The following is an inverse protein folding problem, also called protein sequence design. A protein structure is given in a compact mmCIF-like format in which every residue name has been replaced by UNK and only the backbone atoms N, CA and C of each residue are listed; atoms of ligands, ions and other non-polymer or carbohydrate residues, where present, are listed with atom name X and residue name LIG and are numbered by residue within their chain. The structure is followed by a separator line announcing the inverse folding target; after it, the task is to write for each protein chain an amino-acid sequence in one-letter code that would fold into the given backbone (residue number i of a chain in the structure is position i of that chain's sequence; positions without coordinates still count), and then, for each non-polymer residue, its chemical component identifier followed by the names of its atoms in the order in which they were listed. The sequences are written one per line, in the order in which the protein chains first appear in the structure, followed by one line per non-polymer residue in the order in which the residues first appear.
data_IF_689867622642
#
_entry.id   IF_689867622642
#
_cell.length_a   1.000
_cell.length_b   1.000
_cell.length_c   1.000
_cell.angle_alpha   90.00
_cell.angle_beta   90.00
_cell.angle_gamma   90.00
#
_symmetry.space_group_name_H-M   'P 1'
#
loop_
_entity.id
_entity.type
_entity.pdbx_description
1 polymer ?
#
# COMPACT_ATOMS: atom_id res chain seq x y z
N UNK A 1 12.32 -7.87 14.32
CA UNK A 1 11.64 -6.25 14.53
C UNK A 1 10.30 -7.07 14.34
N UNK A 2 9.24 -6.39 15.50
CA UNK A 2 8.13 -7.00 15.47
C UNK A 2 7.08 -5.42 14.43
N UNK A 3 6.10 -6.16 13.75
CA UNK A 3 5.10 -4.98 12.88
C UNK A 3 3.97 -4.92 14.06
N UNK A 4 3.59 -3.48 13.94
CA UNK A 4 2.58 -3.16 14.95
C UNK A 4 1.99 -2.39 13.76
N UNK A 5 0.49 -1.86 14.46
CA UNK A 5 -0.23 -0.72 13.56
C UNK A 5 -0.31 -0.70 12.43
N UNK A 6 -0.67 -2.19 11.93
CA UNK A 6 -0.97 -1.81 9.99
C UNK A 6 -2.14 -3.48 10.01
N UNK A 7 -2.06 -3.34 8.56
CA UNK A 7 -2.91 -4.48 8.07
C UNK A 7 -1.75 -5.72 7.85
N UNK A 8 -1.81 -7.10 7.74
CA UNK A 8 -1.55 -8.12 7.05
C UNK A 8 -2.05 -8.18 6.13
N UNK A 9 -2.12 -8.48 4.95
CA UNK A 9 -2.58 -9.18 3.78
C UNK A 9 -2.03 -10.21 2.61
N UNK A 10 -2.59 -11.26 2.68
CA UNK A 10 -2.40 -12.47 1.85
C UNK A 10 -2.91 -12.74 0.56
N UNK A 11 -1.95 -12.51 -0.79
CA UNK A 11 -2.04 -12.61 -1.83
C UNK A 11 -1.51 -14.00 -2.72
N UNK A 12 -1.66 -14.31 -3.46
CA UNK A 12 -1.11 -15.27 -4.69
C UNK A 12 0.06 -14.78 -4.40
N UNK A 13 1.49 -15.64 -4.09
CA UNK A 13 2.70 -14.59 -4.33
C UNK A 13 3.81 -14.87 -5.56
N UNK A 14 2.24 -15.45 -6.58
CA UNK A 14 3.40 -15.18 -7.98
C UNK A 14 2.60 -13.64 -8.60
N UNK A 15 2.18 -12.86 -8.03
CA UNK A 15 1.69 -11.47 -8.28
C UNK A 15 3.05 -10.50 -7.70
N UNK A 16 3.20 -10.78 -6.76
CA UNK A 16 4.81 -10.23 -6.05
C UNK A 16 5.84 -10.25 -7.02
N UNK A 17 6.34 -8.78 -7.48
CA UNK A 17 7.48 -9.49 -8.73
C UNK A 17 8.57 -9.29 -7.44
N UNK A 18 9.88 -10.11 -7.56
CA UNK A 18 11.00 -10.41 -7.04
C UNK A 18 11.77 -8.87 -7.28
N UNK A 19 11.70 -8.32 -6.12
CA UNK A 19 12.71 -7.14 -6.36
C UNK A 19 13.73 -6.99 -4.92
N UNK A 20 14.68 -6.06 -5.21
CA UNK A 20 16.05 -6.31 -4.05
C UNK A 20 15.73 -5.30 -3.11
N UNK A 21 14.54 -4.48 -3.09
CA UNK A 21 14.12 -3.62 -2.01
C UNK A 21 12.29 -4.69 -1.36
N UNK A 22 12.35 -4.74 -0.33
CA UNK A 22 10.70 -4.69 -0.28
C UNK A 22 10.24 -4.04 0.74
N UNK A 23 10.74 -2.91 1.31
CA UNK A 23 10.52 -2.05 2.51
C UNK A 23 10.12 -0.77 1.80
N UNK A 24 9.03 -0.33 1.65
CA UNK A 24 8.91 1.43 0.60
C UNK A 24 8.01 2.17 1.86
N UNK A 25 8.62 3.45 2.11
CA UNK A 25 8.44 4.12 3.08
C UNK A 25 7.74 5.03 1.97
N UNK A 26 5.73 5.16 2.42
CA UNK A 26 5.32 5.59 1.46
C UNK A 26 5.38 7.58 2.57
N UNK A 27 6.00 8.60 2.79
CA UNK A 27 6.49 9.51 2.98
C UNK A 27 4.99 10.63 2.99
N UNK A 28 4.55 10.36 2.28
CA UNK A 28 2.95 11.20 1.52
C UNK A 28 1.90 10.77 2.56
N UNK A 29 1.80 9.56 2.78
CA UNK A 29 0.50 8.79 3.91
C UNK A 29 1.00 8.81 5.12
N UNK A 30 2.42 8.82 5.69
CA UNK A 30 2.59 8.27 6.81
C UNK A 30 2.88 6.84 6.99
N UNK A 31 2.61 6.19 5.84
CA UNK A 31 2.56 4.52 5.95
C UNK A 31 3.46 3.82 5.35
N UNK A 32 4.42 2.86 6.01
CA UNK A 32 5.30 1.70 5.37
C UNK A 32 4.60 0.56 4.80
N UNK A 33 4.84 0.08 3.57
CA UNK A 33 4.37 -0.73 2.77
C UNK A 33 5.57 -1.94 2.41
N UNK A 34 5.09 -3.04 2.97
CA UNK A 34 6.22 -4.27 2.81
C UNK A 34 5.24 -5.41 1.86
N UNK A 35 6.32 -5.58 0.40
CA UNK A 35 5.72 -6.32 -0.31
C UNK A 35 6.76 -8.42 -0.01
N UNK A 36 6.31 -8.60 0.61
CA UNK A 36 7.06 -10.08 0.88
C UNK A 36 6.66 -10.97 -0.21
N UNK A 37 8.03 -11.41 -0.97
CA UNK A 37 8.22 -12.57 -2.29
C UNK A 37 7.18 -13.28 -1.98
N UNK A 38 6.93 -14.09 -0.46
CA UNK A 38 6.01 -14.95 0.03
C UNK A 38 4.31 -14.92 -0.13
N UNK A 39 3.99 -13.46 -0.71
CA UNK A 39 2.70 -12.92 -0.89
C UNK A 39 2.42 -12.34 0.17
N UNK A 40 3.15 -12.37 1.27
CA UNK A 40 2.47 -11.42 2.27
C UNK A 40 3.06 -10.10 2.13
N UNK A 41 1.76 -9.29 2.45
CA UNK A 41 1.80 -7.63 2.39
C UNK A 41 1.69 -7.06 3.79
N UNK A 42 2.10 -6.28 3.94
CA UNK A 42 2.28 -5.56 5.25
C UNK A 42 2.25 -3.83 5.36
N UNK A 43 0.49 -3.23 5.45
CA UNK A 43 0.89 -1.87 5.52
C UNK A 43 0.21 -1.53 6.63
N UNK A 44 1.53 -0.63 7.39
CA UNK A 44 0.83 0.37 8.78
C UNK A 44 1.76 1.31 9.17
N UNK A 45 1.01 2.03 9.93
CA UNK A 45 2.02 3.44 10.15
C UNK A 45 3.67 3.42 10.16
N UNK A 46 3.69 4.06 9.49
CA UNK A 46 5.14 4.36 9.89
C UNK A 46 5.91 4.66 11.22
N UNK A 47 6.91 4.01 11.64
CA UNK A 47 7.45 4.00 13.01
C UNK A 47 8.91 4.28 12.80
N UNK A 48 9.33 5.34 13.19
CA UNK A 48 10.59 6.00 13.65
C UNK A 48 11.33 4.90 14.97
N UNK A 49 11.82 4.21 14.30
CA UNK A 49 12.58 3.19 14.92
C UNK A 49 14.30 4.53 15.36
N UNK A 50 14.33 5.41 16.29
CA UNK A 50 15.14 5.70 16.47
C UNK A 50 16.40 4.66 17.07
N UNK A 51 17.86 4.59 15.75
CA UNK A 51 18.78 3.85 16.67
C UNK A 51 19.44 4.30 17.27
N UNK A 52 19.38 3.33 18.69
CA UNK A 52 20.54 3.67 19.89
C UNK A 52 20.91 5.02 20.51
N UNK A 53 20.22 5.52 21.14
CA UNK A 53 20.58 6.67 22.24
C UNK A 53 20.52 5.57 23.78
N UNK A 54 21.19 5.52 24.13
CA UNK A 54 21.23 5.18 25.40
C UNK A 54 20.07 5.76 26.59
N UNK A 55 19.07 5.56 26.36
CA UNK A 55 18.07 6.47 27.48
C UNK A 55 17.17 5.40 27.88
N UNK A 56 17.18 4.60 29.11
CA UNK A 56 16.13 4.45 30.34
C UNK A 56 14.80 3.56 29.36
N UNK A 57 14.61 2.52 29.09
CA UNK A 57 13.27 1.73 28.67
C UNK A 57 12.09 2.15 29.76
N UNK A 58 12.62 2.59 30.76
CA UNK A 58 11.21 3.45 31.44
C UNK A 58 10.55 4.54 30.72
N UNK A 59 11.25 5.69 30.41
CA UNK A 59 10.71 6.38 29.39
C UNK A 59 10.12 6.35 28.12
N UNK A 60 10.18 5.45 27.42
CA UNK A 60 9.85 4.57 26.10
C UNK A 60 8.45 4.49 26.56
N UNK A 61 8.45 3.55 27.65
CA UNK A 61 7.30 2.87 27.81
C UNK A 61 6.10 3.81 27.84
N UNK A 62 6.50 4.96 28.96
CA UNK A 62 5.52 6.24 29.27
C UNK A 62 5.24 7.25 27.64
N UNK A 63 6.17 7.21 26.58
CA UNK A 63 5.75 7.81 25.74
C UNK A 63 5.09 7.01 24.59
N UNK A 64 5.09 5.86 24.35
CA UNK A 64 4.19 4.49 23.84
C UNK A 64 2.37 4.70 24.22
N UNK A 65 2.71 5.36 25.88
CA UNK A 65 1.35 4.79 26.69
C UNK A 65 0.45 6.10 26.14
N UNK A 66 1.15 7.29 25.91
CA UNK A 66 0.26 8.35 26.25
C UNK A 66 -0.35 8.20 24.95
N UNK A 67 -0.38 8.19 23.81
CA UNK A 67 -0.51 8.68 22.72
C UNK A 67 -0.76 7.20 21.50
N UNK A 68 -1.41 6.37 22.13
CA UNK A 68 -1.69 4.84 21.91
C UNK A 68 -2.37 4.69 20.43
N UNK A 69 -2.91 5.66 19.71
CA UNK A 69 -4.07 5.52 18.84
C UNK A 69 -3.22 6.21 17.20
N UNK A 70 -2.85 5.08 16.00
CA UNK A 70 -2.30 5.58 14.77
C UNK A 70 -4.28 6.68 14.69
N UNK A 71 -3.50 7.80 13.37
CA UNK A 71 -4.33 8.88 13.59
C UNK A 71 -4.95 8.60 12.57
N UNK A 72 -6.64 9.27 12.48
CA UNK A 72 -7.67 8.52 11.90
C UNK A 72 -7.34 8.46 10.35
N UNK A 73 -6.45 10.02 9.84
CA UNK A 73 -5.85 10.17 8.31
C UNK A 73 -5.20 8.87 8.16
N UNK A 74 -4.25 8.99 8.48
CA UNK A 74 -3.37 7.19 8.84
C UNK A 74 -3.96 5.89 8.69
N UNK A 75 -4.87 6.01 8.99
CA UNK A 75 -5.74 4.87 9.48
C UNK A 75 -6.73 4.31 7.94
N UNK A 76 -7.07 6.16 7.51
CA UNK A 76 -7.75 6.04 6.13
C UNK A 76 -6.64 5.27 5.28
N UNK A 77 -5.41 5.78 4.96
CA UNK A 77 -4.52 5.63 4.45
C UNK A 77 -3.85 3.90 4.38
N UNK A 78 -3.75 3.53 5.51
CA UNK A 78 -4.05 2.32 5.51
C UNK A 78 -4.63 1.29 4.95
N UNK A 79 -6.09 1.67 5.33
CA UNK A 79 -6.93 0.83 4.45
C UNK A 79 -7.36 1.28 3.18
N UNK A 80 -6.69 2.35 2.56
CA UNK A 80 -7.14 2.42 0.86
C UNK A 80 -5.87 1.76 0.63
N UNK A 81 -4.76 1.81 0.66
CA UNK A 81 -3.48 1.40 0.21
C UNK A 81 -3.62 -0.36 0.28
N UNK A 82 -4.26 -1.21 1.57
CA UNK A 82 -4.49 -2.40 1.54
C UNK A 82 -5.53 -2.62 0.36
N UNK A 83 -6.84 -1.76 0.63
CA UNK A 83 -8.22 -2.12 -0.25
C UNK A 83 -7.39 -2.23 -1.71
N UNK A 84 -6.72 -0.98 -2.39
CA UNK A 84 -5.81 -1.59 -3.38
C UNK A 84 -5.21 -2.29 -3.90
N UNK A 85 -4.92 -3.17 -2.95
CA UNK A 85 -3.77 -4.81 -3.09
C UNK A 85 -4.88 -5.60 -3.31
N UNK A 86 -6.48 -5.50 -2.16
CA UNK A 86 -7.11 -6.49 -2.52
C UNK A 86 -7.47 -6.48 -3.96
N UNK A 87 -7.98 -5.59 -4.63
CA UNK A 87 -8.37 -5.13 -5.91
C UNK A 87 -7.62 -5.55 -6.79
N UNK A 88 -6.00 -5.47 -6.73
CA UNK A 88 -5.11 -5.96 -7.69
C UNK A 88 -5.14 -7.25 -8.04
N UNK A 89 -4.91 -7.91 -6.74
CA UNK A 89 -4.72 -9.40 -6.54
C UNK A 89 -6.07 -10.06 -7.28
N UNK A 90 -7.09 -9.57 -6.61
CA UNK A 90 -8.36 -10.24 -7.43
C UNK A 90 -8.51 -9.74 -8.89
N UNK A 91 -7.94 -9.10 -9.44
CA UNK A 91 -8.21 -8.67 -10.85
C UNK A 91 -6.52 -9.74 -11.48
N UNK A 92 -5.88 -10.11 -10.38
CA UNK A 92 -4.52 -10.94 -10.82
C UNK A 92 -3.46 -10.33 -11.21
N UNK A 93 -3.36 -8.84 -11.11
CA UNK A 93 -2.73 -7.95 -11.85
C UNK A 93 -0.79 -8.14 -10.61
N UNK A 94 -0.03 -7.96 -11.18
CA UNK A 94 1.71 -8.11 -10.45
C UNK A 94 1.18 -6.72 -9.58
N UNK A 95 1.75 -6.81 -8.28
CA UNK A 95 1.82 -5.90 -7.60
C UNK A 95 3.08 -5.25 -7.52
N UNK A 96 3.21 -3.86 -7.88
CA UNK A 96 3.60 -2.88 -7.91
C UNK A 96 4.09 -2.08 -6.63
N UNK A 97 4.92 -1.12 -6.04
CA UNK A 97 4.06 0.35 -5.43
C UNK A 97 3.76 1.24 -6.07
N UNK A 98 4.28 1.60 -7.24
CA UNK A 98 3.48 2.19 -8.08
C UNK A 98 2.02 2.34 -8.72
N UNK A 99 1.29 0.66 -9.14
CA UNK A 99 0.31 0.38 -9.18
C UNK A 99 -0.61 0.62 -7.77
N UNK A 100 0.23 0.21 -6.50
CA UNK A 100 -0.86 0.25 -5.61
C UNK A 100 -1.27 1.91 -5.06
N UNK A 101 0.06 2.37 -4.77
CA UNK A 101 -0.48 4.12 -4.85
C UNK A 101 -1.24 4.61 -5.94
N UNK A 102 -1.06 4.59 -6.92
CA UNK A 102 -2.53 4.80 -8.27
C UNK A 102 -3.60 4.30 -7.98
N UNK A 103 -3.84 3.32 -7.94
CA UNK A 103 -4.97 2.61 -7.43
C UNK A 103 -5.74 3.40 -5.77
N UNK A 104 -5.00 3.11 -5.16
CA UNK A 104 -5.17 4.11 -3.75
C UNK A 104 -5.69 5.53 -4.07
N UNK A 105 -4.90 6.55 -4.86
CA UNK A 105 -5.04 7.65 -5.66
C UNK A 105 -6.17 7.72 -6.28
N UNK A 106 -6.42 7.18 -7.41
CA UNK A 106 -8.07 6.93 -7.92
C UNK A 106 -9.07 6.94 -7.32
N UNK A 107 -9.12 6.15 -6.08
CA UNK A 107 -10.22 6.58 -4.83
C UNK A 107 -10.65 7.34 -4.96
N UNK A 108 -9.63 8.46 -4.47
CA UNK A 108 -9.49 9.82 -3.48
C UNK A 108 -10.75 11.11 -4.95
N UNK A 109 -10.86 10.71 -6.14
CA UNK A 109 -11.38 12.11 -6.64
C UNK A 109 -12.69 11.12 -7.64
N UNK A 110 -12.73 10.08 -7.74
CA UNK A 110 -13.94 9.04 -7.85
C UNK A 110 -15.02 9.42 -6.26
N UNK A 111 -14.96 9.88 -5.37
CA UNK A 111 -15.80 10.23 -4.45
C UNK A 111 -16.30 8.88 -3.81
N UNK A 112 -15.21 8.01 -3.99
CA UNK A 112 -15.59 6.36 -3.96
C UNK A 112 -15.04 5.81 -2.16
N UNK A 113 -15.77 6.08 -1.36
CA UNK A 113 -15.69 5.78 -0.16
C UNK A 113 -14.80 4.43 0.24
N UNK A 114 -13.58 4.03 1.40
CA UNK A 114 -12.72 3.05 1.13
C UNK A 114 -13.48 2.15 1.04
N UNK A 115 -14.95 1.69 1.88
CA UNK A 115 -15.58 0.67 1.79
C UNK A 115 -16.18 0.67 0.15
N UNK A 116 -16.36 1.38 -0.26
CA UNK A 116 -16.77 1.33 -2.15
C UNK A 116 -16.10 0.56 -3.50
N UNK A 117 -14.09 0.99 -2.63
CA UNK A 117 -13.36 0.56 -3.28
C UNK A 117 -13.56 -1.09 -3.27
N UNK A 118 -14.17 -1.99 -2.95
CA UNK A 118 -14.41 -3.24 -3.21
C UNK A 118 -15.54 -3.67 -3.81
N UNK A 119 -16.50 -2.79 -4.33
CA UNK A 119 -17.36 -2.99 -5.03
C UNK A 119 -16.92 -2.84 -6.61
N UNK A 120 -17.82 -3.74 -7.67
CA UNK A 120 -18.01 -3.99 -8.60
C UNK A 120 -17.67 -3.14 -9.82
N UNK A 121 -18.06 -2.11 -9.55
CA UNK A 121 -17.67 -0.42 -10.26
C UNK A 121 -16.10 -0.34 -10.74
N UNK A 122 -15.85 -0.30 -9.09
CA UNK A 122 -14.16 -0.11 -8.66
C UNK A 122 -13.41 -1.32 -9.44
N UNK A 123 -13.40 -2.25 -9.10
CA UNK A 123 -12.92 -3.40 -9.88
C UNK A 123 -12.91 -2.97 -11.50
N UNK A 124 -13.88 -2.69 -12.25
CA UNK A 124 -14.23 -2.30 -13.57
C UNK A 124 -13.35 -1.06 -13.94
N UNK A 125 -13.45 -0.19 -13.18
CA UNK A 125 -12.77 1.41 -13.56
C UNK A 125 -11.09 0.67 -13.52
N UNK A 126 -10.80 0.02 -12.51
CA UNK A 126 -9.40 -0.36 -12.32
C UNK A 126 -8.68 -1.40 -13.25
N UNK A 127 -9.55 -2.08 -13.88
CA UNK A 127 -9.25 -3.29 -14.85
C UNK A 127 -9.18 -2.23 -16.38
N UNK A 128 -9.83 -1.25 -16.65
CA UNK A 128 -10.10 -0.73 -17.78
C UNK A 128 -8.83 0.96 -17.79
N UNK A 129 -8.60 0.91 -16.57
CA UNK A 129 -7.14 2.27 -16.78
C UNK A 129 -5.88 1.27 -16.95
N UNK A 130 -5.91 0.13 -16.24
CA UNK A 130 -4.98 -0.97 -16.47
C UNK A 130 -4.76 -1.47 -18.22
N UNK A 131 -5.70 -1.32 -18.64
CA UNK A 131 -5.56 -1.56 -19.95
C UNK A 131 -5.72 -1.02 -21.18
N UNK A 132 -6.05 0.21 -20.71
CA UNK A 132 -5.69 1.74 -21.64
C UNK A 132 -4.20 2.49 -21.02
N UNK A 133 -3.76 1.93 -19.94
CA UNK A 133 -2.33 2.01 -19.76
C UNK A 133 -1.46 1.22 -20.91
N UNK A 134 -1.62 0.65 -20.59
CA UNK A 134 -0.68 -0.96 -21.77
C UNK A 134 -1.10 -0.66 -22.86
N UNK A 135 -1.87 -0.28 -23.35
CA UNK A 135 -2.31 0.50 -25.06
C UNK A 135 -1.63 1.41 -25.12
N UNK A 136 -1.71 2.56 -24.67
CA UNK A 136 -1.10 3.72 -24.79
C UNK A 136 0.57 3.45 -24.34
N UNK A 137 0.93 2.25 -23.63
CA UNK A 137 2.41 1.90 -23.84
C UNK A 137 3.47 1.44 -25.23
N UNK A 138 2.04 0.57 -25.57
CA UNK A 138 2.40 -0.49 -27.11
C UNK A 138 2.33 0.74 -28.71
N UNK A 139 1.31 2.03 -28.04
CA UNK A 139 1.16 2.69 -29.27
C UNK A 139 2.21 3.94 -28.95
N UNK A 140 2.89 3.76 -27.84
CA UNK A 140 4.30 5.21 -27.63
C UNK A 140 5.45 4.56 -28.40
N UNK A 141 5.34 3.02 -28.26
CA UNK A 141 6.74 2.14 -28.70
C UNK A 141 6.68 2.59 -30.50
N UNK A 142 5.24 1.94 -30.64
CA UNK A 142 5.53 1.76 -32.17
C UNK A 142 5.61 3.42 -33.12
N UNK A 143 5.18 4.43 -32.38
CA UNK A 143 5.20 5.46 -33.17
C UNK A 143 6.22 6.16 -32.94
N UNK A 144 7.40 5.71 -32.54
CA UNK A 144 9.13 5.77 -32.37
C UNK A 144 9.82 5.35 -33.36
N UNK A 145 9.01 4.45 -33.83
CA UNK A 145 9.88 3.83 -34.83
C UNK A 145 9.82 4.74 -36.51
#
# INVERSE_FOLDING_TARGET
MQLQRGQLLTVPAYLVKQWNQHFHHLKQYNVDLILGCNGFIWVGEHVVVAENTDVKEDQQKLAMEADNFTPIETRRHICRLANAVRVLSALGFTLTVELIIETAEASLPSTVEINGMLGAEFYVQTAERKAKRRADSLRKMNGAR
#
